data_IF_128751941308
#
_entry.id   IF_128751941308
#
_cell.length_a   1.000
_cell.length_b   1.000
_cell.length_c   1.000
_cell.angle_alpha   90.00
_cell.angle_beta   90.00
_cell.angle_gamma   90.00
#
_symmetry.space_group_name_H-M   'P 1'
#
loop_
_entity.id
_entity.type
_entity.pdbx_description
1 polymer ?
#
# COMPACT_ATOMS: atom_id res chain seq x y z
N UNK A 1 -2.38 4.99 17.94
CA UNK A 1 -2.07 3.84 16.45
C UNK A 1 -0.38 4.89 16.46
N UNK A 2 0.52 4.33 16.17
CA UNK A 2 1.81 4.74 15.67
C UNK A 2 2.50 5.20 17.20
N UNK A 3 2.16 4.58 18.41
CA UNK A 3 2.92 4.62 19.83
C UNK A 3 4.06 4.41 19.81
N UNK A 4 5.39 4.42 18.82
CA UNK A 4 6.65 4.79 18.96
C UNK A 4 7.63 5.47 17.84
N UNK A 5 7.65 5.13 16.99
CA UNK A 5 8.66 6.03 16.75
C UNK A 5 7.80 7.58 15.90
N UNK A 6 6.50 7.10 15.63
CA UNK A 6 5.35 8.30 15.07
C UNK A 6 5.56 9.79 15.59
N UNK A 7 5.93 9.70 17.06
CA UNK A 7 5.63 11.15 17.69
C UNK A 7 7.28 11.52 17.59
N UNK A 8 8.24 11.12 17.80
CA UNK A 8 10.02 11.46 17.67
C UNK A 8 9.91 11.87 16.09
N UNK A 9 9.16 11.68 15.27
CA UNK A 9 9.19 11.46 13.77
C UNK A 9 8.35 12.81 13.44
N UNK A 10 7.27 12.69 13.42
CA UNK A 10 6.85 13.59 13.52
C UNK A 10 6.07 13.83 11.45
N UNK A 11 6.03 12.95 11.43
CA UNK A 11 5.81 12.49 10.37
C UNK A 11 4.12 13.38 9.41
N UNK A 12 4.41 14.09 8.26
CA UNK A 12 3.35 14.85 7.82
C UNK A 12 2.14 13.93 6.91
N UNK A 13 2.49 12.83 6.45
CA UNK A 13 1.70 11.22 5.89
C UNK A 13 2.65 10.17 6.65
N UNK A 14 1.91 9.32 6.66
CA UNK A 14 2.24 7.91 7.01
C UNK A 14 1.30 6.91 6.40
N UNK A 15 2.08 6.12 5.63
CA UNK A 15 1.68 4.86 4.53
C UNK A 15 1.56 3.55 5.41
N UNK A 16 0.79 2.83 5.63
CA UNK A 16 0.57 1.12 6.24
C UNK A 16 0.12 0.23 4.91
N UNK A 17 1.49 -0.53 4.88
CA UNK A 17 1.94 -1.82 4.19
C UNK A 17 1.83 -2.92 4.83
N UNK A 18 0.89 -3.64 4.28
CA UNK A 18 0.41 -5.23 4.88
C UNK A 18 1.94 -6.17 4.54
N UNK A 19 1.93 -6.59 5.69
CA UNK A 19 3.10 -7.86 5.44
C UNK A 19 3.31 -8.76 4.61
N UNK A 20 3.92 -8.88 3.51
CA UNK A 20 3.55 -10.03 2.47
C UNK A 20 2.75 -9.05 1.26
N UNK A 21 2.63 -8.16 1.23
CA UNK A 21 2.04 -6.98 -0.11
C UNK A 21 3.49 -6.38 -0.46
N UNK A 22 3.23 -6.39 -2.18
CA UNK A 22 4.71 -6.06 -2.87
C UNK A 22 4.22 -4.70 -3.71
N UNK A 23 4.49 -3.21 -2.70
CA UNK A 23 3.79 -2.15 -3.73
C UNK A 23 4.75 -2.12 -4.63
N UNK A 24 3.31 -2.05 -6.20
CA UNK A 24 3.49 -1.45 -7.50
C UNK A 24 4.62 -0.48 -7.68
N UNK A 25 5.15 -0.37 -8.55
CA UNK A 25 6.64 0.46 -9.06
C UNK A 25 6.47 1.85 -8.56
N UNK A 26 5.37 2.52 -8.70
CA UNK A 26 4.77 4.17 -8.65
C UNK A 26 3.63 4.35 -7.50
N UNK A 27 3.54 2.87 -6.75
CA UNK A 27 2.00 3.26 -5.81
C UNK A 27 1.89 3.42 -4.84
N UNK A 28 3.41 3.85 -4.20
CA UNK A 28 3.73 5.06 -2.87
C UNK A 28 3.83 6.35 -3.85
N UNK A 29 4.39 6.44 -4.79
CA UNK A 29 4.17 7.77 -4.78
C UNK A 29 2.49 8.23 -5.35
N UNK A 30 2.34 7.84 -5.91
CA UNK A 30 0.31 8.14 -6.35
C UNK A 30 -0.08 8.09 -4.92
N UNK A 31 -0.40 8.05 -3.80
CA UNK A 31 -0.83 7.52 -2.79
C UNK A 31 -0.05 8.54 -2.05
N UNK A 32 1.79 9.61 -1.92
CA UNK A 32 2.23 10.56 -1.67
C UNK A 32 1.43 11.62 -2.33
N UNK A 33 1.14 11.21 -3.46
CA UNK A 33 0.84 12.62 -4.56
C UNK A 33 -0.49 13.19 -4.41
N UNK A 34 -1.56 12.07 -3.94
CA UNK A 34 -2.91 12.42 -3.48
C UNK A 34 -3.07 13.62 -2.25
N UNK A 35 -2.14 13.39 -1.21
CA UNK A 35 -1.45 14.55 -0.35
C UNK A 35 -1.11 15.86 -0.59
N UNK A 36 0.22 15.77 -1.57
CA UNK A 36 0.35 16.80 -1.95
C UNK A 36 -0.57 17.63 -3.11
N UNK A 37 -1.35 17.31 -3.41
CA UNK A 37 -2.30 17.46 -4.62
C UNK A 37 -3.55 18.24 -4.19
N UNK A 38 -3.94 17.81 -3.04
CA UNK A 38 -5.35 18.25 -2.01
C UNK A 38 -4.93 18.67 -0.83
N UNK A 39 -4.69 19.62 -0.04
CA UNK A 39 -4.48 19.37 1.80
C UNK A 39 -5.65 19.37 2.45
N UNK A 40 -6.66 19.04 1.87
CA UNK A 40 -8.18 18.71 2.34
C UNK A 40 -8.10 17.03 2.42
N UNK A 41 -7.13 16.41 1.52
CA UNK A 41 -7.37 15.11 2.08
C UNK A 41 -6.99 14.37 3.03
N UNK A 42 -7.71 13.63 4.16
CA UNK A 42 -7.27 13.41 5.02
C UNK A 42 -7.01 11.60 5.12
N UNK A 43 -6.99 10.97 3.50
CA UNK A 43 -6.70 9.51 3.66
C UNK A 43 -6.49 9.09 1.63
N UNK A 44 -5.74 8.31 1.46
CA UNK A 44 -5.75 8.09 -0.24
C UNK A 44 -5.62 5.93 0.27
N UNK A 45 -5.79 4.99 -0.42
CA UNK A 45 -5.73 3.86 -0.67
C UNK A 45 -5.70 3.66 -1.86
N UNK A 46 -4.79 2.51 -1.95
CA UNK A 46 -4.39 1.98 -3.65
C UNK A 46 -5.46 0.90 -3.70
N UNK A 47 -5.69 0.03 -4.99
CA UNK A 47 -5.71 -1.00 -5.02
C UNK A 47 -4.51 -2.01 -4.93
N UNK A 48 -5.19 -3.05 -3.83
CA UNK A 48 -4.31 -5.04 -3.62
C UNK A 48 -4.81 -5.56 -4.67
N UNK A 49 -3.89 -6.50 -5.43
CA UNK A 49 -3.92 -7.45 -5.99
C UNK A 49 -3.65 -8.88 -6.26
N UNK A 50 -3.67 -9.72 -6.22
CA UNK A 50 -3.11 -11.19 -5.98
C UNK A 50 -2.16 -11.42 -7.13
N UNK A 51 -0.81 -11.71 -7.14
CA UNK A 51 0.17 -12.23 -7.97
C UNK A 51 -0.46 -13.66 -8.63
N UNK A 52 -1.06 -13.00 -9.70
CA UNK A 52 -1.40 -14.71 -10.74
C UNK A 52 -0.32 -15.49 -11.12
N UNK A 53 1.15 -14.91 -10.81
CA UNK A 53 1.96 -15.68 -12.02
C UNK A 53 2.21 -15.77 -13.76
N UNK A 54 2.77 -16.11 -14.17
CA UNK A 54 2.86 -16.18 -16.01
C UNK A 54 1.42 -17.16 -16.50
N UNK A 55 0.64 -16.58 -16.89
CA UNK A 55 -0.70 -16.89 -17.61
C UNK A 55 -1.56 -17.54 -16.81
N UNK A 56 -1.55 -16.96 -15.24
CA UNK A 56 -2.25 -17.18 -14.21
C UNK A 56 -2.72 -18.64 -13.47
N UNK A 57 -1.20 -19.18 -13.79
CA UNK A 57 -0.72 -20.51 -13.22
C UNK A 57 -0.67 -20.40 -11.89
N UNK A 58 -0.52 -19.40 -11.08
CA UNK A 58 -0.31 -19.58 -9.55
C UNK A 58 -1.58 -19.91 -8.79
N UNK A 59 -2.85 -19.63 -9.53
CA UNK A 59 -4.03 -19.22 -9.17
C UNK A 59 -4.21 -20.98 -9.05
N UNK A 60 -3.58 -22.16 -9.60
CA UNK A 60 -4.06 -23.10 -9.30
C UNK A 60 -4.10 -23.49 -7.91
N UNK A 61 -2.37 -22.85 -7.07
CA UNK A 61 -2.45 -22.58 -5.88
C UNK A 61 -4.08 -22.55 -4.64
N UNK A 62 -4.35 -23.14 -4.12
CA UNK A 62 -5.61 -22.10 -3.20
C UNK A 62 -5.30 -21.64 -2.22
N UNK A 63 -4.06 -21.66 -1.73
CA UNK A 63 -3.68 -20.49 -0.73
C UNK A 63 -3.37 -19.09 -1.53
N UNK A 64 -3.40 -18.78 -2.52
CA UNK A 64 -2.89 -18.00 -3.65
C UNK A 64 -4.25 -17.74 -4.61
N UNK A 65 -5.35 -18.34 -4.72
CA UNK A 65 -6.28 -18.03 -5.01
C UNK A 65 -7.35 -18.01 -4.36
N UNK A 66 -7.43 -17.90 -2.76
CA UNK A 66 -8.39 -18.21 -1.90
C UNK A 66 -8.45 -16.39 -1.39
#
# INVERSE_FOLDING_TARGET
FFNAFGTVLNPNICVLLDVGTRPGNTSIYHLWKAFATNENVGGACGEICVMKGTACLDLLNPLVAA
#
